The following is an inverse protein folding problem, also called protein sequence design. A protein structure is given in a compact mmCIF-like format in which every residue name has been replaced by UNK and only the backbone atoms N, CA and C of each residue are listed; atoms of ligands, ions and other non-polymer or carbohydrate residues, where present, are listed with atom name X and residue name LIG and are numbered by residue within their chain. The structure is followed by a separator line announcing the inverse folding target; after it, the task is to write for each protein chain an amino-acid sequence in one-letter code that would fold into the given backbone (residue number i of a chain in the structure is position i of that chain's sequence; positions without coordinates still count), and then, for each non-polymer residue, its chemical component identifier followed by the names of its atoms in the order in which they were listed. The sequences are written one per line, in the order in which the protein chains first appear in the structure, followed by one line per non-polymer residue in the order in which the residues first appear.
data_IF_540419753190
#
_entry.id   IF_540419753190
#
_cell.length_a   1.000
_cell.length_b   1.000
_cell.length_c   1.000
_cell.angle_alpha   90.00
_cell.angle_beta   90.00
_cell.angle_gamma   90.00
#
_symmetry.space_group_name_H-M   'P 1'
#
loop_
_entity.id
_entity.type
_entity.pdbx_description
1 polymer ?
#
# COMPACT_ATOMS: atom_id res chain seq x y z
N UNK A 1 58.75 -12.06 -3.37
CA UNK A 1 57.70 -12.49 -3.42
C UNK A 1 56.84 -12.04 -2.39
N UNK A 2 56.99 -11.05 -1.46
CA UNK A 2 55.73 -11.18 -0.88
C UNK A 2 54.92 -9.80 -0.99
N UNK A 3 55.59 -8.80 -1.46
CA UNK A 3 54.94 -7.70 -1.60
C UNK A 3 53.72 -7.27 -2.76
N UNK A 4 53.95 -8.44 -3.80
CA UNK A 4 53.11 -8.48 -4.66
C UNK A 4 51.49 -9.70 -4.07
N UNK A 5 51.96 -10.75 -3.01
CA UNK A 5 51.01 -10.87 -2.83
C UNK A 5 50.01 -10.17 -1.67
N UNK A 6 50.72 -9.50 -0.85
CA UNK A 6 49.76 -8.48 -0.21
C UNK A 6 48.86 -7.49 -0.76
N UNK A 7 49.36 -6.80 -2.02
CA UNK A 7 48.79 -5.92 -2.48
C UNK A 7 47.69 -6.50 -3.50
N UNK A 8 47.63 -7.74 -3.96
CA UNK A 8 46.70 -8.17 -4.71
C UNK A 8 45.84 -8.91 -3.87
N UNK A 9 46.09 -9.28 -2.36
CA UNK A 9 44.99 -9.59 -1.43
C UNK A 9 44.69 -8.23 -0.61
N UNK A 10 45.02 -7.05 -0.39
CA UNK A 10 44.24 -5.73 -0.12
C UNK A 10 43.67 -5.23 -1.22
N UNK A 11 43.89 -5.22 -2.62
CA UNK A 11 42.95 -5.25 -3.38
C UNK A 11 41.11 -6.32 -3.59
N UNK A 12 41.80 -7.23 -3.32
CA UNK A 12 40.89 -8.19 -3.80
C UNK A 12 39.87 -7.87 -2.11
N UNK A 13 40.33 -7.66 -0.73
CA UNK A 13 39.15 -6.96 -0.13
C UNK A 13 38.55 -6.06 0.05
N UNK A 14 39.60 -4.77 -0.87
CA UNK A 14 38.59 -3.56 -1.07
C UNK A 14 37.19 -3.49 -2.35
N UNK A 15 37.67 -4.69 -3.17
CA UNK A 15 36.38 -5.00 -4.24
C UNK A 15 35.13 -5.51 -3.64
N UNK A 16 35.52 -6.44 -2.44
CA UNK A 16 34.83 -7.60 -2.24
C UNK A 16 33.55 -6.18 -1.06
N UNK A 17 34.55 -5.40 0.01
CA UNK A 17 34.06 -4.65 0.53
C UNK A 17 32.91 -3.50 -0.22
N UNK A 18 33.31 -3.19 -1.15
CA UNK A 18 32.37 -2.17 -2.24
C UNK A 18 31.29 -2.86 -2.40
N UNK A 19 31.49 -4.51 -2.91
CA UNK A 19 30.42 -5.03 -3.71
C UNK A 19 28.98 -5.07 -2.93
N UNK A 20 29.48 -5.74 -1.35
CA UNK A 20 28.96 -6.13 -0.36
C UNK A 20 28.25 -4.36 0.14
N UNK A 21 28.77 -3.49 -0.04
CA UNK A 21 28.04 -2.28 0.45
C UNK A 21 26.45 -1.61 -0.53
N UNK A 22 27.44 -1.88 -1.86
CA UNK A 22 26.53 -1.83 -3.14
C UNK A 22 24.98 -2.73 -2.82
N UNK A 23 25.14 -3.97 -2.28
CA UNK A 23 23.82 -4.63 -2.09
C UNK A 23 22.91 -4.90 -1.13
N UNK A 24 23.66 -4.23 -0.52
CA UNK A 24 22.50 -4.06 1.08
C UNK A 24 21.89 -2.58 0.90
N UNK A 25 22.48 -1.54 -0.16
CA UNK A 25 21.42 -0.38 -0.37
C UNK A 25 20.29 -0.72 -1.57
N UNK A 26 20.34 -1.63 -2.35
CA UNK A 26 19.66 -1.83 -3.16
C UNK A 26 18.37 -2.77 -2.70
N UNK A 27 18.35 -3.37 -1.35
CA UNK A 27 16.93 -3.93 -0.85
C UNK A 27 16.64 -3.41 0.22
N UNK A 28 16.59 -2.00 0.26
CA UNK A 28 15.92 -0.87 1.65
C UNK A 28 14.80 -0.59 0.74
N UNK A 29 14.00 -1.55 0.32
CA UNK A 29 12.99 -0.82 -0.03
C UNK A 29 11.57 -0.69 1.00
N UNK A 30 10.93 0.21 1.27
CA UNK A 30 9.87 0.06 1.96
C UNK A 30 8.96 -0.61 1.58
N UNK A 31 8.24 -1.66 2.44
CA UNK A 31 7.23 -2.29 1.66
C UNK A 31 6.20 -1.46 2.24
N UNK A 32 5.22 -1.40 0.68
CA UNK A 32 3.89 -1.15 1.58
C UNK A 32 2.79 -1.79 2.20
N UNK A 33 2.26 -1.96 3.81
CA UNK A 33 1.59 -2.70 4.30
C UNK A 33 0.60 -3.03 3.44
N UNK A 34 0.27 -4.44 3.32
CA UNK A 34 -0.86 -4.74 2.47
C UNK A 34 -1.01 -4.36 0.80
N UNK A 35 0.02 -4.29 0.44
CA UNK A 35 -0.16 -3.70 -1.21
C UNK A 35 -0.72 -4.24 -1.81
N UNK A 36 -0.83 -6.31 -1.58
CA UNK A 36 -1.82 -7.22 -2.30
C UNK A 36 -3.47 -7.01 -1.69
N UNK A 37 -4.00 -5.79 -0.83
CA UNK A 37 -5.21 -5.85 -0.62
C UNK A 37 -5.71 -7.33 -0.10
N UNK A 38 -5.44 -8.20 0.97
CA UNK A 38 -5.25 -9.21 1.16
C UNK A 38 -6.34 -9.28 2.45
N UNK A 39 -5.72 -8.51 3.38
CA UNK A 39 -6.17 -8.10 4.48
C UNK A 39 -7.64 -6.94 4.67
N UNK A 40 -8.86 -7.38 5.16
CA UNK A 40 -9.85 -5.75 5.08
C UNK A 40 -10.65 -5.68 6.49
N UNK A 41 -10.56 -4.73 6.91
CA UNK A 41 -11.38 -4.34 8.35
C UNK A 41 -12.71 -3.64 8.00
N UNK A 42 -13.41 -4.07 8.89
CA UNK A 42 -15.53 -3.71 8.80
C UNK A 42 -15.50 -2.28 8.96
N UNK A 43 -16.19 -1.17 8.58
CA UNK A 43 -16.87 0.06 9.13
C UNK A 43 -17.50 -0.38 10.87
N UNK A 44 -17.58 -1.41 11.23
CA UNK A 44 -18.50 -2.18 12.41
C UNK A 44 -19.94 -0.99 12.72
N UNK A 45 -20.36 -0.44 11.26
CA UNK A 45 -21.73 0.41 11.18
C UNK A 45 -22.66 -0.98 10.80
N UNK A 46 -24.10 -0.50 10.82
CA UNK A 46 -25.27 -1.50 10.55
C UNK A 46 -25.38 -1.00 9.41
N UNK A 47 -26.42 -1.94 8.16
CA UNK A 47 -26.72 -1.72 7.40
C UNK A 47 -27.45 -0.47 7.02
N UNK A 48 -27.06 0.68 6.02
CA UNK A 48 -26.26 0.43 4.86
C UNK A 48 -24.77 1.02 4.96
N UNK A 49 -24.67 1.17 6.16
CA UNK A 49 -23.56 1.41 6.14
C UNK A 49 -22.31 0.69 6.55
N UNK A 50 -22.51 -0.42 6.49
CA UNK A 50 -21.72 -1.39 6.49
C UNK A 50 -20.84 -1.66 5.39
N UNK A 51 -19.50 -0.93 5.30
CA UNK A 51 -18.40 -1.23 4.09
C UNK A 51 -17.13 -2.25 4.86
N UNK A 52 -16.71 -2.30 4.14
CA UNK A 52 -15.09 -2.88 4.42
C UNK A 52 -13.77 -2.28 3.27
N UNK A 53 -13.12 -1.99 3.92
CA UNK A 53 -11.87 -1.42 3.55
C UNK A 53 -10.58 -1.87 3.49
N UNK A 54 -9.03 -2.01 2.89
CA UNK A 54 -8.20 -2.77 3.10
C UNK A 54 -7.37 -2.55 4.16
N UNK A 55 -6.85 -3.31 4.97
CA UNK A 55 -6.21 -2.58 6.54
C UNK A 55 -4.95 -2.03 6.22
N UNK A 56 -4.67 -0.79 6.48
CA UNK A 56 -3.56 -0.19 6.83
C UNK A 56 -3.84 1.15 5.70
N UNK A 57 -4.88 0.91 5.00
CA UNK A 57 -5.34 2.19 3.44
C UNK A 57 -6.29 2.91 4.21
N UNK A 58 -6.37 3.85 3.86
CA UNK A 58 -7.31 5.07 4.06
C UNK A 58 -8.18 4.89 2.69
N UNK A 59 -9.74 5.04 2.39
CA UNK A 59 -10.86 5.29 1.71
C UNK A 59 -11.57 6.53 2.20
N UNK A 60 -12.06 6.50 0.87
CA UNK A 60 -13.19 7.52 0.51
C UNK A 60 -14.67 6.41 1.05
N UNK A 61 -14.73 5.84 1.92
CA UNK A 61 -16.16 4.74 1.70
C UNK A 61 -17.25 5.57 2.89
N UNK A 62 -16.55 5.94 3.67
CA UNK A 62 -17.06 6.72 4.92
C UNK A 62 -17.97 8.27 3.98
N UNK A 63 -17.60 8.53 2.90
CA UNK A 63 -18.17 9.72 2.44
C UNK A 63 -18.97 9.56 1.11
N UNK A 64 -18.90 8.28 1.34
CA UNK A 64 -19.47 7.36 -0.15
C UNK A 64 -20.38 6.57 -0.02
N UNK A 65 -20.65 5.66 0.97
CA UNK A 65 -21.29 4.61 1.58
C UNK A 65 -23.21 4.96 1.62
N UNK A 66 -23.44 6.56 1.24
CA UNK A 66 -24.80 6.43 1.44
C UNK A 66 -26.03 5.61 0.58
N UNK A 67 -24.72 5.03 -1.03
CA UNK A 67 -25.65 4.35 -1.94
C UNK A 67 -24.53 3.26 -2.19
N UNK A 68 -23.49 3.25 -2.17
CA UNK A 68 -22.55 1.65 -1.92
C UNK A 68 -21.30 2.66 -1.75
N UNK A 69 -20.23 1.70 -1.19
CA UNK A 69 -18.66 2.25 -1.05
C UNK A 69 -18.27 2.09 -2.43
N UNK A 70 -17.31 3.49 -2.30
CA UNK A 70 -16.72 3.64 -3.31
C UNK A 70 -15.23 2.89 -3.50
N UNK A 71 -14.87 2.14 -2.40
CA UNK A 71 -13.37 1.07 -2.47
C UNK A 71 -14.55 -0.30 -2.05
N UNK A 72 -14.58 -1.34 -2.85
CA UNK A 72 -14.59 -2.49 -2.35
C UNK A 72 -14.35 -3.82 -2.59
N UNK A 73 -14.12 -4.89 -1.59
CA UNK A 73 -13.67 -6.31 -1.88
C UNK A 73 -13.95 -6.83 -3.26
N UNK A 74 -13.14 -7.26 -3.97
CA UNK A 74 -13.21 -7.89 -5.63
C UNK A 74 -12.08 -9.22 -5.42
N UNK A 75 -12.78 -10.24 -5.61
CA UNK A 75 -11.76 -11.62 -6.17
C UNK A 75 -11.26 -11.92 -7.47
N UNK A 76 -11.61 -10.57 -8.67
CA UNK A 76 -10.77 -10.47 -9.54
C UNK A 76 -9.61 -9.93 -9.50
N UNK A 77 -8.33 -10.94 -9.28
CA UNK A 77 -7.16 -10.04 -8.59
C UNK A 77 -6.24 -11.09 -9.37
N UNK A 78 -5.41 -10.05 -9.85
CA UNK A 78 -4.17 -10.39 -10.73
C UNK A 78 -3.14 -11.43 -9.87
N UNK A 79 -3.12 -11.51 -8.54
CA UNK A 79 -2.17 -12.08 -7.41
C UNK A 79 -2.75 -11.97 -6.53
N UNK A 80 -2.67 -13.38 -5.80
CA UNK A 80 -3.75 -13.38 -4.74
C UNK A 80 -5.31 -13.77 -4.77
N UNK A 81 -6.24 -13.48 -3.44
CA UNK A 81 -7.37 -13.70 -3.54
C UNK A 81 -8.23 -12.74 -3.37
N UNK A 82 -7.72 -11.55 -3.36
CA UNK A 82 -8.71 -9.99 -3.33
C UNK A 82 -7.93 -9.00 -3.75
N UNK A 83 -8.50 -8.24 -4.86
CA UNK A 83 -8.15 -7.11 -5.02
C UNK A 83 -9.00 -5.86 -4.38
N UNK A 84 -8.48 -4.51 -4.80
CA UNK A 84 -9.59 -3.43 -4.53
C UNK A 84 -9.90 -3.02 -5.38
N UNK A 85 -11.36 -2.82 -5.93
CA UNK A 85 -12.49 -2.31 -6.58
C UNK A 85 -12.69 -1.07 -6.43
N UNK A 86 -12.63 -0.34 -7.24
CA UNK A 86 -12.72 1.46 -7.11
C UNK A 86 -14.13 1.57 -8.31
N UNK A 87 -15.04 2.50 -7.20
CA UNK A 87 -15.62 2.89 -8.81
C UNK A 87 -16.05 4.79 -8.25
N UNK A 88 -16.84 4.73 -9.10
CA UNK A 88 -16.95 6.28 -9.07
C UNK A 88 -18.59 6.17 -8.49
N UNK A 89 -19.07 6.84 -7.51
CA UNK A 89 -20.41 6.96 -6.97
C UNK A 89 -21.62 8.20 -7.16
N UNK A 90 -22.14 7.99 -7.90
CA UNK A 90 -23.53 9.26 -8.01
C UNK A 90 -24.03 9.05 -6.81
N UNK A 91 -24.26 10.49 -5.80
CA UNK A 91 -24.90 10.78 -4.39
C UNK A 91 -25.52 11.89 -4.93
N UNK A 92 -26.47 11.78 -4.58
CA UNK A 92 -27.74 13.02 -4.57
C UNK A 92 -27.18 13.72 -5.48
N UNK A 93 -26.72 13.19 -7.01
CA UNK A 93 -26.91 13.73 -8.74
C UNK A 93 -25.58 14.50 -8.42
N UNK A 94 -24.54 14.04 -7.27
CA UNK A 94 -22.99 14.69 -7.94
C UNK A 94 -22.39 13.15 -7.39
N UNK A 95 -21.09 13.20 -8.69
CA UNK A 95 -20.35 11.71 -8.34
C UNK A 95 -19.05 12.15 -7.77
N UNK A 96 -18.96 11.09 -6.74
CA UNK A 96 -17.35 11.42 -6.20
C UNK A 96 -16.72 10.01 -6.37
N UNK A 97 -15.60 10.71 -6.41
CA UNK A 97 -14.79 9.40 -6.78
C UNK A 97 -13.97 8.20 -5.65
N UNK A 98 -14.41 6.68 -5.96
CA UNK A 98 -13.31 6.13 -4.95
C UNK A 98 -12.05 6.18 -5.12
N UNK A 99 -11.84 6.69 -3.57
CA UNK A 99 -10.20 6.99 -3.32
C UNK A 99 -9.37 6.42 -2.16
N UNK A 100 -8.82 5.46 -3.05
CA UNK A 100 -7.24 4.67 -1.86
C UNK A 100 -6.04 5.02 -2.23
N UNK A 101 -5.58 5.16 -0.42
CA UNK A 101 -4.51 5.71 -0.23
C UNK A 101 -3.85 4.96 0.97
N UNK A 102 -2.24 5.27 0.92
CA UNK A 102 -1.23 4.26 2.01
C UNK A 102 -1.37 5.07 2.97
N UNK A 103 -1.60 4.38 3.66
CA UNK A 103 -1.18 5.35 5.02
C UNK A 103 -2.88 6.06 5.64
N UNK A 104 -2.57 6.99 6.70
CA UNK A 104 -3.93 8.36 6.81
C UNK A 104 -4.27 9.41 6.10
N UNK A 105 -5.22 9.41 5.98
CA UNK A 105 -6.13 10.35 5.35
C UNK A 105 -7.11 10.72 6.17
N UNK A 106 -7.06 12.33 6.96
CA UNK A 106 -8.76 12.77 7.98
C UNK A 106 -9.41 13.48 6.49
N UNK A 107 -10.64 12.36 6.96
CA UNK A 107 -11.53 13.24 6.07
C UNK A 107 -11.45 14.66 7.00
N UNK A 108 -11.48 15.75 6.62
CA UNK A 108 -11.89 17.05 6.70
C UNK A 108 -13.30 17.14 7.63
N UNK A 109 -13.75 16.48 8.38
CA UNK A 109 -15.19 16.78 8.96
C UNK A 109 -15.42 18.36 8.93
N UNK A 110 -16.27 18.80 8.29
CA UNK A 110 -16.84 20.63 8.76
C UNK A 110 -17.01 20.61 10.23
N UNK A 111 -16.62 21.18 10.50
CA UNK A 111 -17.51 21.37 11.99
C UNK A 111 -18.92 22.01 11.71
N UNK A 112 -20.26 21.10 12.75
CA UNK A 112 -20.87 21.76 12.72
C UNK A 112 -21.53 22.80 12.88
#
# INVERSE_FOLDING_TARGET
MNKIFFSTLYFVLLVSGFVINIHSAVTAQVSLSNSGFEQWDSSNQAPPFDWHQPSDWSSTNPATEFNTAGITKSTDAHSGNFAARIITQNIFGVYHAGGLVSGHAHAFAFPD
#
